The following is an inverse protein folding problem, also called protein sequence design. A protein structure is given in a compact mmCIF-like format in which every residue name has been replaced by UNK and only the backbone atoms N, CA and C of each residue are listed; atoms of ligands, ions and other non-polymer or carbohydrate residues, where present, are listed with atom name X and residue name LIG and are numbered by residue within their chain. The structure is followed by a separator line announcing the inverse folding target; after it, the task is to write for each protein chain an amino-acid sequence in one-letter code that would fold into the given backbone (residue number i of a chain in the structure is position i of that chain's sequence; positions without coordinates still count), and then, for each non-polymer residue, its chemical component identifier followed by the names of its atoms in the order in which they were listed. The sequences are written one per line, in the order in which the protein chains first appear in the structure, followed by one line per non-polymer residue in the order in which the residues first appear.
data_IF_580115882250
#
_entry.id   IF_580115882250
#
_cell.length_a   1.000
_cell.length_b   1.000
_cell.length_c   1.000
_cell.angle_alpha   90.00
_cell.angle_beta   90.00
_cell.angle_gamma   90.00
#
_symmetry.space_group_name_H-M   'P 1'
#
loop_
_entity.id
_entity.type
_entity.pdbx_description
1 polymer ?
#
# COMPACT_ATOMS: atom_id res chain seq x y z
N UNK A 1 25.74 -3.89 -4.20
CA UNK A 1 24.28 -3.54 -3.98
C UNK A 1 23.46 -2.65 -4.95
N UNK A 2 22.24 -2.70 -5.66
CA UNK A 2 21.66 -1.73 -6.86
C UNK A 2 21.76 -0.57 -5.83
N UNK A 3 22.60 0.38 -6.86
CA UNK A 3 22.84 1.65 -6.56
C UNK A 3 21.64 2.44 -6.63
N UNK A 4 20.63 2.27 -6.11
CA UNK A 4 19.13 2.87 -5.70
C UNK A 4 18.64 2.38 -4.29
N UNK A 5 19.51 1.56 -3.46
CA UNK A 5 18.41 1.48 -2.29
C UNK A 5 19.58 2.23 -1.41
N UNK A 6 19.08 3.15 -0.28
CA UNK A 6 19.78 4.11 0.62
C UNK A 6 19.76 3.25 2.00
N UNK A 7 21.26 3.20 2.24
CA UNK A 7 22.04 2.37 3.27
C UNK A 7 21.14 2.89 4.74
N UNK A 8 20.98 1.99 5.67
CA UNK A 8 20.46 2.95 6.46
C UNK A 8 18.63 3.22 6.91
N UNK A 9 18.18 3.57 5.51
CA UNK A 9 17.01 3.48 5.32
C UNK A 9 16.34 2.67 4.74
N UNK A 10 16.74 2.18 3.64
CA UNK A 10 15.87 0.85 2.77
C UNK A 10 16.57 -0.17 3.20
N UNK A 11 15.41 -1.05 2.81
CA UNK A 11 15.83 -2.69 3.16
C UNK A 11 16.04 -3.74 1.64
N UNK A 12 17.11 -4.15 1.65
CA UNK A 12 17.26 -4.55 -0.26
C UNK A 12 16.29 -6.17 -0.08
N UNK A 13 15.22 -6.34 -0.71
CA UNK A 13 14.36 -7.43 -0.81
C UNK A 13 15.01 -8.28 -1.82
N UNK A 14 15.64 -9.41 -2.17
CA UNK A 14 16.29 -9.85 -3.29
C UNK A 14 15.00 -10.39 -4.08
N UNK A 15 14.18 -11.08 -3.69
CA UNK A 15 13.22 -12.01 -4.15
C UNK A 15 12.05 -10.70 -4.92
N UNK A 16 11.97 -9.45 -4.66
CA UNK A 16 11.20 -8.37 -5.22
C UNK A 16 12.44 -7.86 -6.59
N UNK A 17 13.73 -8.03 -6.20
CA UNK A 17 14.92 -7.71 -6.68
C UNK A 17 14.10 -5.68 -6.32
N UNK A 18 14.09 -5.26 -5.37
CA UNK A 18 13.70 -3.88 -4.93
C UNK A 18 14.16 -3.31 -3.56
N UNK A 19 14.35 -2.16 -3.36
CA UNK A 19 14.64 -1.69 -1.99
C UNK A 19 13.23 -1.17 -1.27
N UNK A 20 12.55 -1.30 -0.07
CA UNK A 20 11.68 -0.92 0.31
C UNK A 20 12.09 -0.35 1.98
N UNK A 21 11.56 1.06 2.05
CA UNK A 21 11.39 1.59 3.11
C UNK A 21 10.14 1.04 3.87
N UNK A 22 10.40 0.59 5.51
CA UNK A 22 9.41 0.28 6.25
C UNK A 22 9.59 0.84 7.90
N UNK A 23 9.11 2.16 7.35
CA UNK A 23 8.63 3.23 8.82
C UNK A 23 8.47 2.44 10.03
N UNK A 24 9.11 2.99 11.02
CA UNK A 24 9.51 2.42 12.73
C UNK A 24 7.57 2.71 12.86
N UNK A 25 6.92 3.72 12.78
CA UNK A 25 5.96 4.30 13.63
C UNK A 25 5.09 4.20 12.12
N UNK A 26 3.50 3.85 12.60
CA UNK A 26 2.06 4.12 12.37
C UNK A 26 1.87 5.45 12.05
N UNK A 27 1.41 5.83 11.03
CA UNK A 27 0.34 7.09 10.68
C UNK A 27 -0.64 7.08 10.34
N UNK A 28 -1.67 7.95 9.93
CA UNK A 28 -2.56 8.41 9.28
C UNK A 28 -2.70 8.48 7.90
N UNK A 29 -3.85 8.21 7.17
CA UNK A 29 -3.07 7.72 5.98
C UNK A 29 -2.68 8.66 5.21
N UNK A 30 -2.64 9.79 4.80
CA UNK A 30 -2.68 10.66 4.25
C UNK A 30 -0.90 10.95 4.62
N UNK A 31 -0.86 11.55 5.83
CA UNK A 31 0.56 11.43 6.38
C UNK A 31 1.72 10.05 6.25
N UNK A 32 1.01 9.12 5.98
CA UNK A 32 1.97 8.11 5.86
C UNK A 32 2.08 8.06 4.09
N UNK A 33 1.40 8.33 3.18
CA UNK A 33 1.44 8.84 1.96
C UNK A 33 2.79 10.36 1.82
N UNK A 34 2.31 11.57 2.46
CA UNK A 34 3.51 11.92 2.39
C UNK A 34 4.93 11.35 2.88
N UNK A 35 5.17 11.18 3.99
CA UNK A 35 6.47 10.30 4.46
C UNK A 35 6.99 9.69 3.40
N UNK A 36 6.08 9.01 2.41
CA UNK A 36 7.27 7.79 1.03
C UNK A 36 7.49 9.08 0.33
N UNK A 37 5.98 9.85 0.19
CA UNK A 37 6.71 11.45 -1.27
C UNK A 37 7.81 11.94 -0.48
N UNK A 38 7.96 12.23 0.33
CA UNK A 38 9.02 13.12 1.67
C UNK A 38 10.60 12.78 0.73
N UNK A 39 10.66 11.17 0.54
CA UNK A 39 11.77 10.84 0.34
C UNK A 39 11.80 10.11 -1.51
N UNK A 40 11.08 10.53 -2.24
CA UNK A 40 10.81 10.57 -3.46
C UNK A 40 10.01 9.23 -3.65
N UNK A 41 9.83 8.28 -2.97
CA UNK A 41 9.06 7.22 -3.10
C UNK A 41 7.17 7.15 -2.89
N UNK A 42 7.04 5.95 -2.71
CA UNK A 42 5.25 5.97 -2.96
C UNK A 42 5.04 4.98 -1.96
N UNK A 43 3.70 5.28 -1.34
CA UNK A 43 3.12 3.86 -0.68
C UNK A 43 2.43 2.85 -1.14
N UNK A 44 3.04 1.35 -0.66
CA UNK A 44 3.04 0.39 -1.73
C UNK A 44 1.12 0.31 -1.52
N UNK A 45 0.63 0.03 -3.38
CA UNK A 45 -0.66 -0.52 -3.32
C UNK A 45 -0.34 -2.31 -3.38
N UNK A 46 -1.84 -2.57 -3.99
CA UNK A 46 -1.81 -3.94 -3.49
C UNK A 46 -1.48 -4.67 -5.13
N UNK A 47 -1.36 -4.09 -5.84
CA UNK A 47 -0.58 -4.37 -7.08
C UNK A 47 -0.09 -5.88 -7.23
N UNK A 48 0.88 -5.94 -6.18
CA UNK A 48 1.13 -7.45 -5.64
C UNK A 48 1.16 -7.31 -4.32
N UNK A 49 -0.46 -8.17 -4.04
CA UNK A 49 -0.80 -8.33 -2.59
C UNK A 49 0.51 -9.51 -2.08
N UNK A 50 0.95 -10.23 -2.80
CA UNK A 50 1.93 -11.22 -2.30
C UNK A 50 3.05 -11.07 -1.54
N UNK A 51 3.72 -9.71 -1.99
CA UNK A 51 4.49 -8.54 -1.69
C UNK A 51 3.64 -7.95 -0.02
N UNK A 52 2.99 -7.47 -0.58
CA UNK A 52 2.12 -6.83 0.59
C UNK A 52 1.70 -7.44 2.53
N UNK A 53 1.38 -8.68 1.68
CA UNK A 53 1.49 -10.08 2.89
C UNK A 53 2.69 -10.29 3.43
N UNK A 54 3.31 -11.08 2.66
CA UNK A 54 4.61 -10.92 3.05
C UNK A 54 5.56 -10.37 4.23
N UNK A 55 5.60 -8.74 3.59
CA UNK A 55 6.37 -7.52 4.05
C UNK A 55 5.32 -7.43 5.74
N UNK A 56 3.72 -7.79 5.78
CA UNK A 56 3.23 -7.72 7.16
C UNK A 56 3.72 -8.50 7.76
N UNK A 57 3.72 -10.23 7.36
CA UNK A 57 4.03 -11.31 8.41
C UNK A 57 5.91 -10.76 8.75
N UNK A 58 6.86 -10.30 7.59
CA UNK A 58 7.96 -9.94 8.24
C UNK A 58 7.78 -9.10 9.35
N UNK A 59 7.19 -8.08 8.90
CA UNK A 59 7.04 -6.58 10.17
C UNK A 59 5.99 -7.56 11.91
N UNK A 60 5.71 -8.55 11.38
CA UNK A 60 4.11 -9.16 12.40
C UNK A 60 3.14 -7.55 12.17
N UNK A 61 2.64 -7.14 11.28
CA UNK A 61 1.80 -6.54 11.19
C UNK A 61 0.20 -7.21 10.97
N UNK A 62 -0.80 -7.16 11.85
CA UNK A 62 -2.25 -7.38 11.30
C UNK A 62 -2.95 -6.75 10.35
N UNK A 63 -2.77 -5.66 10.10
CA UNK A 63 -2.80 -4.44 9.79
C UNK A 63 -1.62 -3.61 8.86
N UNK A 64 -2.13 -3.06 7.26
CA UNK A 64 -1.06 -1.81 7.17
C UNK A 64 -2.22 -0.71 6.19
N UNK A 65 -1.88 0.16 5.77
CA UNK A 65 -2.47 1.33 5.01
C UNK A 65 -1.20 0.59 3.75
N UNK A 66 -2.31 0.81 2.50
CA UNK A 66 -1.67 0.42 1.17
C UNK A 66 -2.39 1.78 0.19
N UNK A 67 -1.58 2.16 -0.82
CA UNK A 67 -1.74 3.09 -1.73
C UNK A 67 -3.26 2.77 -2.56
N UNK A 68 -4.19 3.66 -2.54
CA UNK A 68 -5.23 4.18 -3.18
C UNK A 68 -5.29 5.10 -3.90
N UNK A 69 -5.92 5.62 -5.12
CA UNK A 69 -7.22 6.69 -4.99
C UNK A 69 -8.49 6.31 -5.50
N UNK A 70 -8.91 7.30 -4.80
CA UNK A 70 -10.61 7.35 -4.07
C UNK A 70 -11.22 8.12 -5.27
N UNK A 71 -11.93 7.55 -6.50
CA UNK A 71 -12.83 7.91 -6.66
C UNK A 71 -14.33 8.61 -6.97
N UNK A 72 -14.62 8.24 -5.91
CA UNK A 72 -15.95 8.29 -5.31
C UNK A 72 -17.21 6.67 -5.40
N UNK A 73 -18.20 6.92 -5.01
CA UNK A 73 -18.89 5.75 -5.18
C UNK A 73 -18.39 4.34 -4.78
N UNK A 74 -17.17 4.15 -3.46
CA UNK A 74 -16.78 3.01 -3.09
C UNK A 74 -15.76 2.63 -4.46
N UNK A 75 -15.29 3.70 -5.04
CA UNK A 75 -14.81 3.26 -6.33
C UNK A 75 -13.21 3.46 -6.01
N UNK A 76 -12.42 2.28 -6.17
CA UNK A 76 -10.99 2.72 -6.20
C UNK A 76 -10.08 2.24 -7.13
N UNK A 77 -8.49 3.01 -7.66
CA UNK A 77 -7.58 2.41 -8.52
C UNK A 77 -6.27 2.74 -7.28
N UNK A 78 -5.45 1.89 -8.02
CA UNK A 78 -4.37 1.47 -7.92
C UNK A 78 -3.43 2.91 -9.03
N UNK A 79 -1.72 3.13 -8.18
CA UNK A 79 -1.36 3.81 -8.32
C UNK A 79 -1.33 4.15 -10.48
N UNK A 80 -1.32 2.94 -11.00
CA UNK A 80 -1.64 2.81 -11.96
C UNK A 80 -2.50 3.24 -13.41
N UNK A 81 -3.71 3.65 -12.43
CA UNK A 81 -5.42 3.85 -12.94
C UNK A 81 -6.27 2.72 -13.14
N UNK A 82 -5.24 0.98 -12.52
CA UNK A 82 -5.58 0.08 -12.86
C UNK A 82 -7.46 -0.37 -11.32
N UNK A 83 -8.29 -0.76 -12.18
CA UNK A 83 -9.50 -0.83 -10.97
C UNK A 83 -8.73 -2.06 -9.72
N UNK A 84 -9.53 -1.59 -8.93
CA UNK A 84 -9.15 -2.97 -7.44
C UNK A 84 -10.03 -4.09 -7.77
N UNK A 85 -9.87 -5.39 -7.91
CA UNK A 85 -10.53 -6.26 -8.24
C UNK A 85 -11.60 -6.72 -7.28
N UNK A 86 -12.77 -6.95 -7.46
CA UNK A 86 -13.68 -7.44 -6.16
C UNK A 86 -13.08 -8.13 -5.48
N UNK A 87 -12.18 -9.88 -6.11
CA UNK A 87 -11.66 -10.82 -4.94
C UNK A 87 -10.53 -10.45 -4.26
N UNK A 88 -9.85 -9.07 -4.09
CA UNK A 88 -8.99 -8.69 -3.03
C UNK A 88 -10.00 -7.51 -2.12
N UNK A 89 -10.77 -8.04 -1.98
CA UNK A 89 -11.68 -6.76 -0.84
C UNK A 89 -12.36 -8.34 0.56
N UNK A 90 -12.24 -7.39 1.18
CA UNK A 90 -12.95 -8.51 2.62
C UNK A 90 -14.20 -8.87 2.07
N UNK A 91 -14.79 -9.65 3.11
CA UNK A 91 -16.49 -9.55 2.43
C UNK A 91 -16.63 -8.62 2.88
N UNK A 92 -17.95 -8.08 2.13
CA UNK A 92 -19.18 -6.69 2.76
C UNK A 92 -18.10 -5.66 1.91
N UNK A 93 -16.60 -5.59 1.82
CA UNK A 93 -16.10 -4.03 1.93
C UNK A 93 -16.39 -4.24 0.03
N UNK A 94 -15.73 -2.93 -0.87
CA UNK A 94 -16.04 -1.49 0.26
C UNK A 94 -17.69 -1.22 0.69
N UNK A 95 -17.74 -0.78 1.87
CA UNK A 95 -19.18 -0.32 2.85
C UNK A 95 -19.23 1.17 3.17
N UNK A 96 -18.35 1.71 3.28
CA UNK A 96 -18.11 3.17 4.16
C UNK A 96 -17.77 4.33 3.05
N UNK A 97 -17.36 4.31 2.46
CA UNK A 97 -16.70 5.44 1.21
C UNK A 97 -15.21 6.23 2.01
N UNK A 98 -14.70 6.01 3.11
CA UNK A 98 -13.69 6.30 3.30
C UNK A 98 -12.86 7.19 3.13
N UNK A 99 -12.59 6.62 1.56
CA UNK A 99 -11.31 6.84 0.65
C UNK A 99 -9.69 6.49 1.25
N UNK A 100 -9.78 5.81 2.06
CA UNK A 100 -8.73 5.22 3.04
C UNK A 100 -8.58 3.70 2.82
N UNK A 101 -7.68 3.32 2.03
CA UNK A 101 -7.28 1.24 2.48
C UNK A 101 -6.54 0.85 3.18
N UNK A 102 -6.61 0.38 3.84
CA UNK A 102 -5.58 -1.22 4.41
C UNK A 102 -6.17 -2.40 3.83
N UNK A 103 -4.57 -3.19 4.20
CA UNK A 103 -5.26 -4.41 3.95
C UNK A 103 -4.83 -5.45 5.34
N UNK A 104 -6.00 -5.80 5.99
CA UNK A 104 -5.98 -6.41 7.33
C UNK A 104 -5.79 -8.46 6.82
N UNK A 105 -4.34 -8.80 7.97
CA UNK A 105 -4.07 -10.27 7.79
C UNK A 105 -4.23 -10.62 9.27
N UNK A 106 -5.98 -10.75 9.73
CA UNK A 106 -5.77 -11.29 11.32
C UNK A 106 -6.35 -12.41 11.25
N UNK A 107 -6.64 -13.55 11.80
CA UNK A 107 -7.36 -14.46 12.09
C UNK A 107 -8.75 -14.24 12.49
N UNK A 108 -8.78 -13.68 13.22
CA UNK A 108 -9.41 -13.15 14.24
C UNK A 108 -10.65 -12.44 13.79
N UNK A 109 -10.30 -11.40 12.59
CA UNK A 109 -10.86 -10.54 12.06
C UNK A 109 -12.33 -10.67 10.81
N UNK A 110 -12.92 -10.08 10.57
CA UNK A 110 -14.07 -10.67 9.59
C UNK A 110 -13.35 -11.18 7.94
N UNK A 111 -12.39 -11.19 8.20
CA UNK A 111 -11.11 -11.22 7.07
C UNK A 111 -10.23 -11.84 7.20
N UNK A 112 -10.85 -13.30 7.48
CA UNK A 112 -9.51 -14.08 7.81
C UNK A 112 -8.70 -15.01 6.70
N UNK A 113 -8.67 -14.78 5.81
CA UNK A 113 -8.46 -14.76 4.35
C UNK A 113 -7.01 -14.00 4.25
N UNK A 114 -7.01 -12.97 5.24
CA UNK A 114 -7.05 -11.07 4.65
C UNK A 114 -7.52 -10.69 3.52
N UNK A 115 -7.57 -9.51 3.06
CA UNK A 115 -7.36 -8.69 2.30
C UNK A 115 -7.93 -6.90 2.31
N UNK A 116 -8.59 -6.03 1.11
CA UNK A 116 -8.62 -4.90 1.50
C UNK A 116 -10.36 -4.64 2.04
N UNK A 117 -9.57 -3.33 3.01
CA UNK A 117 -10.59 -3.14 3.75
C UNK A 117 -10.65 -1.38 3.68
N UNK A 118 -12.11 -0.97 4.03
CA UNK A 118 -11.95 0.64 4.06
C UNK A 118 -11.59 0.61 5.35
N UNK A 119 -10.51 2.06 5.40
CA UNK A 119 -9.93 2.42 7.03
C UNK A 119 -10.40 3.69 7.03
N UNK A 120 -10.92 4.32 8.91
CA UNK A 120 -11.22 5.95 8.65
C UNK A 120 -9.67 5.93 8.80
N UNK A 121 -9.31 7.48 7.72
CA UNK A 121 -8.57 8.11 6.95
C UNK A 121 -7.59 8.47 8.52
N UNK A 122 -7.80 8.84 9.29
CA UNK A 122 -7.27 9.02 11.04
C UNK A 122 -6.98 7.77 11.46
N UNK A 123 -6.75 6.68 11.37
CA UNK A 123 -6.57 5.57 11.67
C UNK A 123 -5.16 5.31 11.91
N UNK A 124 -4.33 5.30 12.62
CA UNK A 124 -2.50 5.15 12.42
C UNK A 124 -2.07 3.59 12.19
N UNK A 125 -1.65 3.37 11.03
CA UNK A 125 -1.45 2.09 10.57
C UNK A 125 0.29 2.37 10.28
N UNK A 126 0.88 0.89 10.38
CA UNK A 126 1.84 0.51 9.58
C UNK A 126 1.56 0.76 7.79
N UNK A 127 2.74 0.66 7.41
CA UNK A 127 2.52 1.03 5.30
C UNK A 127 4.12 0.99 5.00
N UNK A 128 4.54 0.51 3.76
CA UNK A 128 5.77 0.15 3.30
C UNK A 128 5.70 1.14 1.95
N UNK A 129 6.89 1.69 2.06
CA UNK A 129 7.05 2.47 0.99
C UNK A 129 7.87 1.95 -0.51
N UNK A 130 7.73 2.30 -1.48
CA UNK A 130 8.36 1.80 -2.44
C UNK A 130 9.03 2.39 -3.84
N UNK A 131 9.90 2.38 -4.76
CA UNK A 131 10.21 3.38 -5.55
C UNK A 131 8.99 3.27 -6.37
N UNK A 132 9.08 4.68 -7.07
CA UNK A 132 7.48 5.12 -7.85
C UNK A 132 7.92 4.00 -9.48
N UNK A 133 6.76 2.89 -9.60
CA UNK A 133 7.22 2.70 -11.21
C UNK A 133 7.37 3.32 -12.16
N UNK A 134 8.69 3.44 -12.55
CA UNK A 134 8.94 4.16 -14.14
C UNK A 134 7.87 3.67 -14.86
N UNK A 135 7.52 2.53 -15.04
CA UNK A 135 6.26 2.27 -16.29
C UNK A 135 4.93 3.00 -15.86
N UNK A 136 4.67 3.36 -14.49
CA UNK A 136 3.38 4.18 -14.39
C UNK A 136 3.67 5.38 -14.22
N UNK A 137 4.87 6.45 -14.52
CA UNK A 137 5.14 7.77 -14.62
C UNK A 137 5.02 8.05 -16.16
N UNK A 138 5.30 7.13 -16.75
CA UNK A 138 5.05 6.80 -18.68
C UNK A 138 3.64 7.64 -19.05
N UNK A 139 2.42 6.55 -18.01
CA UNK A 139 1.11 6.89 -19.09
C UNK A 139 0.44 8.04 -17.75
N UNK A 140 1.39 8.72 -16.95
CA UNK A 140 1.04 10.30 -16.69
C UNK A 140 1.65 11.40 -17.88
N UNK A 141 2.69 11.27 -18.12
CA UNK A 141 2.91 12.33 -19.11
C UNK A 141 1.77 12.15 -20.64
N UNK A 142 1.99 10.78 -21.11
CA UNK A 142 1.30 10.66 -22.11
C UNK A 142 -0.30 10.92 -22.27
N UNK A 143 -0.61 11.30 -21.21
CA UNK A 143 -2.34 11.76 -20.74
C UNK A 143 -2.63 13.37 -20.31
N UNK A 144 -1.43 14.22 -20.60
CA UNK A 144 -1.37 15.16 -20.03
C UNK A 144 -1.12 16.21 -21.68
#
# INVERSE_FOLDING_TARGET
MPTSCETGRDEWFPDYQNCIWIPMHAYPYEEAKNKCEAVGKVMMGTENYQKVMHLMNVTNAKSTHVYSRHLGNNTYQWIDGTMIPASQWCPGQPAENTGCLGVQNDLDSACPQGGLYEIPCSFSNRFFCVEKNKNTVRRWVDKA
#
